data_IF_648119333639
#
_entry.id   IF_648119333639
#
_cell.length_a   1.000
_cell.length_b   1.000
_cell.length_c   1.000
_cell.angle_alpha   90.00
_cell.angle_beta   90.00
_cell.angle_gamma   90.00
#
_symmetry.space_group_name_H-M   'P 1'
#
loop_
_entity.id
_entity.type
_entity.pdbx_description
1 polymer ?
#
# COMPACT_ATOMS: atom_id res chain seq x y z
N UNK A 1 16.68 -5.43 1.35
CA UNK A 1 17.21 -7.42 0.40
C UNK A 1 17.59 -8.03 2.10
N UNK A 2 16.96 -8.71 2.60
CA UNK A 2 17.13 -9.98 3.48
C UNK A 2 17.79 -10.89 2.40
N UNK A 3 19.39 -11.38 2.71
CA UNK A 3 20.22 -12.35 2.25
C UNK A 3 19.97 -13.14 3.11
N UNK A 4 19.35 -14.36 1.94
CA UNK A 4 18.69 -15.57 2.32
C UNK A 4 19.27 -16.15 3.44
N UNK A 5 20.56 -16.08 3.92
CA UNK A 5 21.10 -16.91 5.26
C UNK A 5 20.70 -16.64 6.39
N UNK A 6 20.03 -15.51 6.58
CA UNK A 6 19.01 -15.79 7.68
C UNK A 6 18.14 -16.02 7.88
N UNK A 7 17.18 -16.55 6.56
CA UNK A 7 16.00 -17.14 7.06
C UNK A 7 15.69 -18.77 6.99
N UNK A 8 17.26 -18.98 6.99
CA UNK A 8 17.02 -20.49 6.42
C UNK A 8 17.03 -21.06 7.93
N UNK A 9 16.33 -21.97 8.07
CA UNK A 9 15.97 -22.69 8.88
C UNK A 9 17.41 -23.63 9.61
N UNK A 10 17.95 -23.45 11.03
CA UNK A 10 19.32 -23.91 11.42
C UNK A 10 18.86 -26.02 11.65
N UNK A 11 17.82 -26.27 11.87
CA UNK A 11 17.18 -27.60 11.61
C UNK A 11 16.49 -28.05 10.26
N UNK A 12 16.08 -27.28 9.28
CA UNK A 12 16.36 -27.63 8.26
C UNK A 12 16.96 -26.84 7.07
N UNK A 13 17.83 -27.13 6.98
CA UNK A 13 18.28 -26.01 5.75
C UNK A 13 18.13 -25.81 4.63
N UNK A 14 17.14 -26.89 3.78
CA UNK A 14 16.19 -26.47 2.52
C UNK A 14 14.95 -26.12 2.83
N UNK A 15 14.40 -25.70 3.78
CA UNK A 15 13.00 -24.83 4.48
C UNK A 15 13.43 -23.26 4.87
N UNK A 16 12.82 -22.54 4.31
CA UNK A 16 12.91 -21.16 4.83
C UNK A 16 11.86 -21.14 5.63
N UNK A 17 12.61 -20.04 6.71
CA UNK A 17 11.53 -19.69 8.40
C UNK A 17 10.53 -18.69 7.57
N UNK A 18 9.28 -19.11 8.03
CA UNK A 18 8.33 -17.99 8.12
C UNK A 18 8.63 -16.77 8.09
N UNK A 19 8.43 -15.79 7.02
CA UNK A 19 8.57 -14.42 7.46
C UNK A 19 7.95 -13.90 8.17
N UNK A 20 9.01 -12.78 9.59
CA UNK A 20 8.49 -12.31 10.21
C UNK A 20 7.21 -11.31 10.44
N UNK A 21 5.98 -11.31 11.73
CA UNK A 21 4.98 -10.96 11.09
C UNK A 21 4.67 -10.05 12.19
N UNK A 22 4.09 -8.53 12.14
CA UNK A 22 3.85 -7.78 13.21
C UNK A 22 3.95 -8.19 14.50
N UNK A 23 3.48 -9.11 14.79
CA UNK A 23 3.59 -9.94 16.28
C UNK A 23 5.26 -10.12 16.91
N UNK A 24 5.82 -10.53 15.66
CA UNK A 24 7.42 -10.46 15.83
C UNK A 24 7.83 -9.62 16.53
N UNK A 25 7.78 -8.23 15.65
CA UNK A 25 8.33 -7.13 15.54
C UNK A 25 7.79 -6.36 16.97
N UNK A 26 6.63 -6.81 17.40
CA UNK A 26 6.32 -6.42 18.53
C UNK A 26 6.34 -7.30 19.83
N UNK A 27 7.11 -8.23 19.99
CA UNK A 27 7.66 -9.11 20.80
C UNK A 27 8.75 -8.13 21.52
N UNK A 28 9.56 -8.21 20.16
CA UNK A 28 11.27 -7.33 20.22
C UNK A 28 11.38 -5.90 21.50
N UNK A 29 9.76 -5.14 20.48
CA UNK A 29 9.83 -3.95 20.92
C UNK A 29 9.40 -3.52 22.50
N UNK A 30 8.54 -4.83 22.91
CA UNK A 30 7.86 -4.42 23.84
C UNK A 30 8.70 -4.66 25.50
N UNK A 31 10.35 -5.43 25.42
CA UNK A 31 11.32 -6.15 25.92
C UNK A 31 11.89 -4.87 26.28
N UNK A 32 11.97 -3.61 25.64
CA UNK A 32 13.06 -2.97 25.97
C UNK A 32 12.44 -1.62 26.34
N UNK A 33 12.68 -0.64 27.28
CA UNK A 33 11.63 0.39 28.18
C UNK A 33 11.71 1.42 26.81
N UNK A 34 12.64 1.91 26.56
CA UNK A 34 13.14 2.92 25.11
C UNK A 34 12.07 2.74 24.01
N UNK A 35 11.09 1.62 23.98
CA UNK A 35 10.97 0.87 22.61
C UNK A 35 9.42 0.86 23.09
N UNK A 36 9.00 0.36 24.32
CA UNK A 36 7.31 0.58 24.96
C UNK A 36 6.64 1.32 23.85
N UNK A 37 6.92 2.50 23.80
CA UNK A 37 5.61 3.50 23.51
C UNK A 37 5.74 3.23 21.97
N UNK A 38 6.56 2.68 21.18
CA UNK A 38 6.38 1.90 19.49
C UNK A 38 5.84 0.77 19.58
N UNK A 39 5.92 -0.29 20.38
CA UNK A 39 5.13 -1.34 20.90
C UNK A 39 4.05 -1.20 21.25
N UNK A 40 3.22 -0.32 22.05
CA UNK A 40 1.89 0.29 22.31
C UNK A 40 1.06 0.53 21.28
N UNK A 41 1.61 1.55 20.36
CA UNK A 41 1.47 1.47 18.43
C UNK A 41 0.85 0.34 18.06
N UNK A 42 1.67 -0.09 17.95
CA UNK A 42 1.53 -1.64 17.06
C UNK A 42 0.67 -2.31 17.95
N UNK A 43 0.51 -2.55 18.47
CA UNK A 43 -0.05 -3.58 19.85
C UNK A 43 -2.04 -3.41 19.40
N UNK A 44 -2.28 -2.56 18.37
CA UNK A 44 -3.46 -2.25 17.98
C UNK A 44 -3.41 -3.26 16.57
N UNK A 45 -2.26 -3.04 16.00
CA UNK A 45 -2.22 -4.01 14.70
C UNK A 45 -2.00 -5.38 14.98
N UNK A 46 -1.40 -6.11 16.13
CA UNK A 46 -0.93 -7.05 16.87
C UNK A 46 -2.30 -8.28 17.41
N UNK A 47 -3.21 -7.33 17.88
CA UNK A 47 -4.26 -7.95 19.06
C UNK A 47 -5.73 -6.91 19.35
N UNK A 48 -5.72 -5.96 18.66
CA UNK A 48 -6.68 -5.34 18.11
C UNK A 48 -7.35 -5.70 17.26
N UNK A 49 -8.72 -4.71 16.85
CA UNK A 49 -9.55 -4.61 15.79
C UNK A 49 -9.25 -4.64 14.51
N UNK A 50 -7.56 -4.69 14.11
CA UNK A 50 -6.63 -4.55 13.02
C UNK A 50 -5.79 -5.87 12.90
N UNK A 51 -5.85 -6.84 13.56
CA UNK A 51 -4.80 -8.03 14.06
C UNK A 51 -5.00 -8.66 12.78
N UNK A 52 -5.79 -8.42 11.61
CA UNK A 52 -5.83 -9.47 10.29
C UNK A 52 -4.65 -8.77 9.56
N UNK A 53 -3.75 -7.52 9.70
CA UNK A 53 -2.45 -7.01 9.98
C UNK A 53 -1.20 -8.24 9.94
N UNK A 54 -1.30 -8.66 11.13
CA UNK A 54 -0.38 -9.68 11.37
C UNK A 54 -0.26 -11.43 11.60
N UNK A 55 -0.48 -11.30 9.73
CA UNK A 55 -0.55 -12.80 9.24
C UNK A 55 0.32 -13.04 8.41
N UNK A 56 0.88 -13.67 7.88
CA UNK A 56 1.64 -14.17 6.86
C UNK A 56 0.89 -13.73 5.32
N UNK A 57 1.78 -13.03 4.69
CA UNK A 57 0.93 -12.56 3.22
C UNK A 57 0.76 -14.02 2.60
N UNK A 58 -0.50 -13.67 2.11
CA UNK A 58 -1.22 -15.09 1.51
C UNK A 58 -1.88 -14.82 0.41
N UNK A 59 -1.38 -13.65 -0.57
CA UNK A 59 -1.54 -13.03 -1.79
C UNK A 59 -0.71 -14.16 -3.06
N UNK A 60 -1.38 -14.38 -3.79
CA UNK A 60 -0.60 -15.04 -4.88
C UNK A 60 -0.24 -13.93 -5.99
N UNK A 61 1.10 -13.88 -5.71
CA UNK A 61 2.39 -12.81 -6.33
C UNK A 61 2.54 -13.55 -7.87
N UNK A 62 2.23 -14.63 -8.11
CA UNK A 62 2.42 -14.98 -9.57
C UNK A 62 0.80 -14.87 -10.78
N UNK A 63 -0.27 -14.05 -10.19
CA UNK A 63 -1.08 -13.68 -11.03
C UNK A 63 -1.11 -12.66 -11.45
N UNK A 64 -1.31 -12.49 -12.89
CA UNK A 64 -1.50 -11.35 -13.47
C UNK A 64 -2.84 -10.44 -13.35
N UNK A 65 -3.81 -11.09 -13.10
CA UNK A 65 -4.83 -10.35 -12.86
C UNK A 65 -5.32 -10.09 -11.05
N UNK A 66 -5.17 -9.02 -10.69
CA UNK A 66 -5.09 -8.69 -8.82
C UNK A 66 -6.27 -7.66 -8.61
N UNK A 67 -7.19 -7.97 -7.84
CA UNK A 67 -7.91 -7.00 -7.19
C UNK A 67 -7.65 -6.83 -5.91
N UNK A 68 -7.60 -5.74 -5.46
CA UNK A 68 -7.47 -5.59 -3.95
C UNK A 68 -8.88 -4.55 -3.49
N UNK A 69 -9.59 -5.16 -2.52
CA UNK A 69 -10.72 -4.65 -2.17
C UNK A 69 -10.92 -4.01 -0.90
N UNK A 70 -10.55 -2.93 -0.43
CA UNK A 70 -10.67 -2.54 0.69
C UNK A 70 -11.88 -1.88 1.26
N UNK A 71 -12.77 -1.75 0.43
CA UNK A 71 -13.99 -1.61 0.74
C UNK A 71 -14.84 -1.40 2.47
N UNK A 72 -14.35 -3.02 3.03
CA UNK A 72 -14.71 -3.26 4.25
C UNK A 72 -13.85 -2.70 4.97
N UNK A 73 -12.43 -1.83 5.13
CA UNK A 73 -11.93 -1.15 5.90
C UNK A 73 -12.61 0.09 6.08
N UNK A 74 -12.61 0.45 7.43
CA UNK A 74 -13.10 1.64 8.39
C UNK A 74 -12.28 2.26 9.20
N UNK A 75 -12.69 3.29 9.55
CA UNK A 75 -11.75 4.17 10.78
C UNK A 75 -10.61 4.17 10.23
N UNK A 76 -9.99 3.64 11.32
CA UNK A 76 -8.43 3.83 11.74
C UNK A 76 -7.95 2.74 10.74
N UNK A 77 -8.48 1.91 10.50
CA UNK A 77 -7.98 0.67 9.75
C UNK A 77 -7.63 1.04 8.03
N UNK A 78 -8.88 2.24 7.51
CA UNK A 78 -8.64 2.69 5.95
C UNK A 78 -7.35 3.14 5.43
N UNK A 79 -6.87 3.83 6.35
CA UNK A 79 -5.16 4.73 5.77
C UNK A 79 -4.34 3.21 5.89
N UNK A 80 -4.38 2.94 6.89
CA UNK A 80 -3.55 2.00 6.88
C UNK A 80 -3.41 0.32 5.35
N UNK A 81 -4.94 0.32 5.66
CA UNK A 81 -5.09 -0.59 4.18
C UNK A 81 -4.43 -0.32 3.13
N UNK A 82 -5.37 1.26 2.46
CA UNK A 82 -4.64 1.71 1.63
C UNK A 82 -3.34 1.90 0.88
N UNK A 83 -2.54 2.39 2.75
CA UNK A 83 -0.98 2.09 2.44
C UNK A 83 -0.75 0.63 2.09
N UNK A 84 -0.40 -0.43 2.53
CA UNK A 84 -0.21 -1.39 2.61
C UNK A 84 -0.58 -1.86 1.02
N UNK A 85 -1.92 -1.83 0.32
CA UNK A 85 -2.09 -1.91 -0.63
C UNK A 85 -1.41 -0.73 -1.80
N UNK A 86 -1.24 0.23 -2.07
CA UNK A 86 -0.35 0.82 -2.62
C UNK A 86 1.06 0.28 -2.72
N UNK A 87 1.33 0.01 -1.69
CA UNK A 87 2.38 -0.19 -1.40
C UNK A 87 2.97 -1.22 -2.37
N UNK A 88 2.37 -2.35 -1.89
CA UNK A 88 2.47 -3.95 -2.88
C UNK A 88 2.10 -3.62 -4.09
N UNK A 89 0.93 -2.27 -4.52
CA UNK A 89 0.80 -2.22 -6.08
C UNK A 89 2.25 -1.83 -6.62
N UNK A 90 2.82 -0.51 -5.54
CA UNK A 90 3.82 0.47 -6.27
C UNK A 90 5.34 -1.01 -6.38
N UNK A 91 5.31 -1.69 -5.39
CA UNK A 91 6.87 -2.65 -5.18
C UNK A 91 6.30 -3.46 -6.49
N UNK A 92 5.16 -4.23 -6.63
CA UNK A 92 5.13 -4.94 -7.55
C UNK A 92 5.33 -4.56 -8.96
N UNK A 93 4.88 -3.19 -9.59
CA UNK A 93 5.17 -2.46 -10.55
C UNK A 93 6.53 -2.15 -10.90
N UNK A 94 7.57 -2.00 -9.79
CA UNK A 94 8.77 -2.27 -10.06
C UNK A 94 9.95 -2.93 -10.09
N UNK A 95 9.18 -4.39 -10.29
CA UNK A 95 9.87 -6.34 -10.18
C UNK A 95 10.46 -5.90 -11.58
N UNK A 96 9.16 -5.83 -12.35
CA UNK A 96 10.15 -5.63 -13.87
C UNK A 96 9.81 -4.72 -14.60
N UNK A 97 10.80 -3.72 -15.22
CA UNK A 97 10.09 -2.37 -16.08
C UNK A 97 10.15 -3.22 -17.90
N UNK A 98 10.31 -3.82 -17.72
CA UNK A 98 9.97 -4.63 -19.18
C UNK A 98 8.75 -4.86 -19.45
N UNK A 99 7.87 -5.45 -17.95
CA UNK A 99 6.70 -6.10 -18.50
C UNK A 99 5.67 -4.89 -18.86
N UNK A 100 4.90 -4.80 -19.84
CA UNK A 100 3.26 -4.04 -19.10
C UNK A 100 2.75 -4.40 -18.29
N UNK A 101 1.91 -3.41 -18.05
CA UNK A 101 1.13 -3.70 -16.89
C UNK A 101 0.29 -2.19 -16.60
N UNK A 102 -0.77 -2.55 -15.96
CA UNK A 102 -2.06 -1.22 -15.73
C UNK A 102 -2.21 -1.37 -13.92
N UNK A 103 -2.55 -0.08 -13.81
CA UNK A 103 -2.71 0.41 -12.56
C UNK A 103 -4.53 1.07 -12.59
N UNK A 104 -4.91 0.23 -12.37
CA UNK A 104 -6.23 0.80 -11.99
C UNK A 104 -7.22 1.19 -10.57
N UNK A 105 -7.21 2.59 -10.64
CA UNK A 105 -7.80 3.21 -9.57
C UNK A 105 -9.70 3.29 -9.39
N UNK A 106 -10.06 2.47 -8.83
CA UNK A 106 -11.41 3.00 -8.87
C UNK A 106 -12.08 4.50 -7.27
N UNK A 107 -12.43 5.36 -7.33
CA UNK A 107 -13.03 6.14 -6.58
C UNK A 107 -11.69 6.92 -5.76
N UNK A 108 -10.79 7.23 -6.67
CA UNK A 108 -10.07 7.60 -6.33
C UNK A 108 -9.64 8.92 -5.56
N UNK A 109 -10.67 9.50 -4.99
CA UNK A 109 -11.08 10.39 -4.27
C UNK A 109 -10.85 10.20 -3.32
N UNK A 110 -10.99 9.11 -2.71
CA UNK A 110 -11.01 8.45 -1.47
C UNK A 110 -9.77 8.53 -1.21
N UNK A 111 -8.37 8.74 -1.98
CA UNK A 111 -6.86 8.44 -1.67
C UNK A 111 -6.47 9.81 -1.62
N UNK A 112 -7.31 10.69 -2.14
CA UNK A 112 -6.33 12.11 -2.48
C UNK A 112 -7.27 13.42 -2.12
N UNK A 113 -9.04 12.87 -1.28
CA UNK A 113 -9.52 14.16 -0.85
C UNK A 113 -9.44 14.51 0.24
N UNK A 114 -10.36 14.97 0.60
CA UNK A 114 -10.52 15.69 2.02
C UNK A 114 -10.17 14.86 3.45
N UNK A 115 -10.65 13.98 3.23
CA UNK A 115 -10.63 13.02 4.36
C UNK A 115 -8.98 12.33 4.05
N UNK A 116 -8.59 12.28 3.03
CA UNK A 116 -7.72 11.29 2.98
C UNK A 116 -6.64 11.73 3.79
N UNK A 117 -5.21 10.80 3.67
CA UNK A 117 -3.93 10.72 4.40
C UNK A 117 -3.54 11.50 3.25
N UNK A 118 -2.65 12.81 3.32
CA UNK A 118 -1.22 13.40 2.58
C UNK A 118 -0.54 12.18 1.91
N UNK A 119 0.00 11.50 2.93
CA UNK A 119 1.33 10.23 2.09
C UNK A 119 0.20 9.74 1.46
N UNK A 120 -0.88 9.18 1.01
CA UNK A 120 -1.43 8.39 0.79
C UNK A 120 -1.94 9.36 -1.09
N UNK A 121 -1.98 10.58 -0.85
CA UNK A 121 -2.40 11.38 -1.50
C UNK A 121 -0.58 11.42 -2.79
N UNK A 122 -0.40 11.57 -1.87
CA UNK A 122 1.42 11.99 -2.27
C UNK A 122 2.06 10.51 -2.99
N UNK A 123 1.37 9.59 -2.83
CA UNK A 123 2.01 8.58 -3.35
C UNK A 123 1.06 8.06 -4.78
N UNK A 124 0.06 8.24 -4.75
CA UNK A 124 -0.95 8.15 -5.82
C UNK A 124 -0.40 8.97 -7.00
N UNK A 125 -0.27 10.32 -6.32
CA UNK A 125 0.45 11.53 -7.30
C UNK A 125 1.64 10.72 -7.87
N UNK A 126 2.67 10.35 -7.39
CA UNK A 126 3.94 9.38 -7.66
C UNK A 126 3.77 8.53 -8.48
N UNK A 127 2.81 7.84 -8.40
CA UNK A 127 2.54 6.39 -9.43
C UNK A 127 2.01 7.18 -10.61
N UNK A 128 1.00 7.81 -10.54
CA UNK A 128 0.47 8.81 -12.41
C UNK A 128 1.92 9.18 -12.86
N UNK A 129 2.65 10.06 -12.25
CA UNK A 129 3.97 10.65 -12.55
C UNK A 129 4.90 9.99 -13.51
N UNK A 130 5.19 8.99 -13.19
CA UNK A 130 6.47 7.83 -13.06
C UNK A 130 6.22 6.68 -13.22
N UNK A 131 4.80 6.11 -13.43
CA UNK A 131 4.84 4.61 -14.00
C UNK A 131 5.00 4.39 -15.57
N UNK A 132 5.08 5.51 -16.20
CA UNK A 132 5.03 5.03 -17.29
C UNK A 132 7.02 4.54 -17.83
N UNK A 133 7.72 5.01 -16.85
CA UNK A 133 8.96 4.36 -16.64
C UNK A 133 9.06 3.42 -16.20
N UNK A 134 8.58 2.72 -15.71
CA UNK A 134 8.25 1.28 -15.13
C UNK A 134 7.37 0.15 -16.48
N UNK A 135 7.52 0.78 -17.94
CA UNK A 135 6.37 0.41 -18.93
C UNK A 135 4.67 0.12 -18.35
N UNK A 136 4.39 1.00 -17.72
CA UNK A 136 3.25 0.60 -16.69
C UNK A 136 2.34 2.04 -17.07
N UNK A 137 0.73 2.03 -17.03
CA UNK A 137 -0.04 2.92 -17.40
C UNK A 137 -0.98 3.08 -15.85
N UNK A 138 -1.70 3.90 -15.70
CA UNK A 138 -2.65 4.37 -14.51
C UNK A 138 -3.69 4.76 -14.60
N UNK A 139 -4.84 4.18 -14.77
CA UNK A 139 -6.65 4.73 -14.94
C UNK A 139 -6.76 4.99 -13.46
N UNK A 140 -7.52 5.89 -13.23
CA UNK A 140 -8.25 6.38 -12.27
C UNK A 140 -9.83 6.58 -12.35
N UNK A 141 -10.52 6.32 -11.63
CA UNK A 141 -12.51 6.60 -11.85
C UNK A 141 -12.49 7.58 -10.35
N UNK A 142 -13.29 8.37 -11.27
CA UNK A 142 -14.05 9.37 -9.87
C UNK A 142 -15.27 9.18 -9.90
N UNK A 143 -16.05 9.57 -9.10
CA UNK A 143 -17.77 10.55 -9.42
C UNK A 143 -18.19 11.26 -7.96
N UNK A 144 -16.69 11.86 -7.33
CA UNK A 144 -16.87 13.18 -6.83
C UNK A 144 -15.44 13.53 -7.00
N UNK A 145 -15.60 15.21 -8.10
CA UNK A 145 -14.93 16.00 -8.16
C UNK A 145 -14.26 16.89 -7.61
N UNK A 146 -15.52 17.30 -7.14
CA UNK A 146 -15.06 18.26 -5.71
C UNK A 146 -14.35 17.84 -4.30
N UNK A 147 -14.46 16.39 -4.34
CA UNK A 147 -13.71 15.83 -3.47
C UNK A 147 -12.26 15.28 -3.60
N UNK A 148 -12.28 15.27 -4.98
CA UNK A 148 -11.17 14.85 -5.84
C UNK A 148 -10.11 15.81 -5.75
N UNK A 149 -10.76 17.24 -5.55
CA UNK A 149 -9.89 18.94 -5.59
C UNK A 149 -9.78 19.21 -4.37
N UNK A 150 -10.13 18.89 -3.18
CA UNK A 150 -10.25 19.24 -2.00
C UNK A 150 -9.07 19.31 -1.45
N UNK A 151 -8.04 18.30 -1.14
CA UNK A 151 -6.62 18.45 -0.76
C UNK A 151 -5.88 18.87 -1.08
N UNK A 152 -5.56 19.97 0.03
CA UNK A 152 -4.19 21.02 -0.14
C UNK A 152 -4.68 21.98 -1.37
N UNK A 153 -5.90 22.53 -2.00
CA UNK A 153 -6.55 23.29 -2.90
C UNK A 153 -6.12 22.68 -4.08
N UNK A 154 -6.54 21.31 -3.89
CA UNK A 154 -6.59 20.92 -4.99
C UNK A 154 -4.90 20.13 -5.90
N UNK A 155 -4.09 20.42 -4.84
CA UNK A 155 -2.08 20.16 -5.59
C UNK A 155 -2.40 18.39 -6.01
N UNK A 156 -2.91 17.36 -5.45
CA UNK A 156 -3.08 16.09 -5.32
C UNK A 156 -4.13 16.13 -6.80
N UNK A 157 -5.15 16.32 -6.88
CA UNK A 157 -6.12 16.47 -7.70
C UNK A 157 -5.24 16.97 -9.28
N UNK A 158 -5.20 18.01 -9.25
CA UNK A 158 -4.72 18.78 -10.68
C UNK A 158 -3.61 18.00 -11.13
N UNK A 159 -2.43 17.94 -9.78
CA UNK A 159 -1.50 16.64 -10.42
C UNK A 159 -1.42 15.39 -11.22
N UNK A 160 -2.45 15.09 -11.22
CA UNK A 160 -3.12 13.38 -11.56
C UNK A 160 -3.69 13.75 -13.05
N UNK A 161 -4.76 14.87 -13.10
CA UNK A 161 -5.11 15.25 -13.92
C UNK A 161 -4.17 16.07 -15.07
N UNK A 162 -2.91 16.64 -14.74
CA UNK A 162 -2.06 16.85 -15.63
C UNK A 162 -1.07 15.80 -15.84
N UNK A 163 -1.46 14.76 -15.37
CA UNK A 163 -0.52 13.31 -15.47
C UNK A 163 -0.85 12.70 -16.55
N UNK A 164 -2.51 12.57 -16.79
CA UNK A 164 -3.02 11.87 -17.72
C UNK A 164 -3.32 12.88 -19.01
N UNK A 165 -2.90 12.16 -20.13
CA UNK A 165 -2.94 12.47 -21.29
C UNK A 165 -4.60 12.29 -21.64
N UNK A 166 -5.15 11.31 -21.52
CA UNK A 166 -6.56 11.15 -21.81
C UNK A 166 -7.84 11.24 -20.47
N UNK A 167 -8.62 12.10 -20.80
CA UNK A 167 -9.93 11.95 -20.07
C UNK A 167 -10.76 11.94 -20.86
N UNK A 168 -11.99 11.14 -19.77
CA UNK A 168 -13.19 11.23 -20.16
C UNK A 168 -13.91 11.65 -19.04
N UNK A 169 -15.11 12.05 -19.50
CA UNK A 169 -16.04 12.69 -18.71
C UNK A 169 -17.47 12.17 -19.43
N UNK A 170 -18.25 11.71 -18.38
CA UNK A 170 -19.43 10.83 -18.87
C UNK A 170 -20.73 11.78 -18.08
#
# INVERSE_FOLDING_TARGET
TYENESLNDPENPEQYRPMPILGDVYQILIQKPETKRMANILARLVHGSASSFNQQTNIDRQNKYMILDISELSGDMLPVGMYVALDYVWSKTKEDRTAEKAIFIDEVWQLIGASSNEMAAEYVLEIFKIIRGYGGSAVCATQDFSDFMALKDGKYGRGIINACKTKIVL
#
